data_IF_584630482712
#
_entry.id   IF_584630482712
#
_cell.length_a   1.000
_cell.length_b   1.000
_cell.length_c   1.000
_cell.angle_alpha   90.00
_cell.angle_beta   90.00
_cell.angle_gamma   90.00
#
_symmetry.space_group_name_H-M   'P 1'
#
loop_
_entity.id
_entity.type
_entity.pdbx_description
1 polymer ?
#
# COMPACT_ATOMS: atom_id res chain seq x y z
N UNK A 1 5.87 4.09 -6.40
CA UNK A 1 4.85 3.13 -7.73
C UNK A 1 5.55 2.87 -9.40
N UNK A 2 5.72 3.94 -10.03
CA UNK A 2 6.67 3.72 -11.44
C UNK A 2 7.92 2.53 -11.04
N UNK A 3 9.24 2.39 -10.28
CA UNK A 3 10.03 1.64 -9.79
C UNK A 3 9.51 0.30 -9.57
N UNK A 4 8.76 0.34 -8.78
CA UNK A 4 8.31 -1.15 -8.43
C UNK A 4 8.13 -1.95 -9.97
N UNK A 5 7.53 -1.45 -10.87
CA UNK A 5 7.30 -1.89 -12.15
C UNK A 5 8.43 -2.62 -12.91
N UNK A 6 9.28 -1.74 -12.61
CA UNK A 6 10.58 -2.12 -12.96
C UNK A 6 11.85 -3.14 -12.30
N UNK A 7 10.92 -3.83 -10.76
CA UNK A 7 12.15 -4.71 -10.27
C UNK A 7 11.41 -6.03 -10.42
N UNK A 8 12.54 -6.71 -10.70
CA UNK A 8 12.26 -8.26 -10.79
C UNK A 8 11.71 -8.77 -9.95
N UNK A 9 10.98 -10.04 -9.63
CA UNK A 9 10.99 -10.62 -8.25
C UNK A 9 10.10 -9.53 -7.15
N UNK A 10 9.87 -8.61 -7.43
CA UNK A 10 8.48 -8.04 -6.62
C UNK A 10 6.77 -7.19 -7.11
N UNK A 11 5.76 -7.28 -6.37
CA UNK A 11 5.21 -6.75 -7.05
C UNK A 11 4.35 -6.29 -6.03
N UNK A 12 3.47 -4.84 -6.42
CA UNK A 12 2.65 -3.81 -5.50
C UNK A 12 1.36 -4.76 -5.54
N UNK A 13 0.45 -5.96 -4.78
CA UNK A 13 -0.65 -6.60 -4.68
C UNK A 13 -1.35 -5.75 -4.46
N UNK A 14 -1.47 -4.99 -3.31
CA UNK A 14 -2.14 -3.72 -2.79
C UNK A 14 -1.76 -2.34 -2.38
N UNK A 15 -3.20 -1.61 -2.30
CA UNK A 15 -2.69 -0.17 -1.98
C UNK A 15 -3.46 0.29 -0.91
N UNK A 16 -2.93 1.62 0.31
CA UNK A 16 -3.82 1.86 1.09
C UNK A 16 -3.14 3.43 1.12
N UNK A 17 -4.56 3.89 1.01
CA UNK A 17 -4.40 5.64 1.27
C UNK A 17 -5.89 6.00 1.93
N UNK A 18 -5.77 7.12 2.61
CA UNK A 18 -6.95 7.55 3.66
C UNK A 18 -7.88 8.27 2.51
N UNK A 19 -7.39 8.89 1.58
CA UNK A 19 -7.81 9.78 0.28
C UNK A 19 -8.52 8.72 -0.45
N UNK A 20 -10.05 8.59 -0.55
CA UNK A 20 -10.22 7.72 -1.75
C UNK A 20 -9.92 7.83 -2.79
N UNK A 21 -9.89 9.44 -3.23
CA UNK A 21 -9.87 9.77 -4.58
C UNK A 21 -8.30 9.80 -4.84
N UNK A 22 -7.09 9.63 -3.95
CA UNK A 22 -6.18 9.46 -4.21
C UNK A 22 -5.98 7.77 -4.64
N UNK A 23 -6.30 7.56 -3.67
CA UNK A 23 -6.43 5.75 -3.81
C UNK A 23 -6.98 4.98 -4.97
N UNK A 24 -8.17 6.09 -5.65
CA UNK A 24 -8.54 5.25 -6.97
C UNK A 24 -7.66 5.73 -7.94
N UNK A 25 -7.01 6.68 -8.29
CA UNK A 25 -6.34 7.37 -9.42
C UNK A 25 -5.03 6.25 -9.32
N UNK A 26 -4.43 6.41 -7.91
CA UNK A 26 -3.08 5.47 -8.44
C UNK A 26 -3.34 3.96 -8.60
N UNK A 27 -4.57 3.78 -7.83
CA UNK A 27 -5.16 1.76 -8.41
C UNK A 27 -5.68 1.56 -9.88
N UNK A 28 -6.35 3.21 -10.67
CA UNK A 28 -6.55 2.94 -11.94
C UNK A 28 -5.24 2.77 -12.90
N UNK A 29 -4.12 3.96 -12.29
CA UNK A 29 -3.24 4.19 -12.91
C UNK A 29 -2.09 2.86 -13.11
N UNK A 30 -1.81 2.44 -11.96
CA UNK A 30 -1.21 0.78 -12.17
C UNK A 30 -1.65 -0.32 -12.06
N UNK A 31 -3.20 -0.41 -12.25
CA UNK A 31 -4.39 -1.52 -12.54
C UNK A 31 -4.07 -2.48 -10.62
N UNK A 32 -4.41 -2.21 -9.50
CA UNK A 32 -4.03 -2.21 -8.38
C UNK A 32 -5.43 -2.59 -7.62
N UNK A 33 -6.22 -3.60 -8.28
CA UNK A 33 -7.70 -3.70 -7.52
C UNK A 33 -7.58 -3.93 -5.82
N UNK A 34 -6.26 -4.44 -5.56
CA UNK A 34 -7.17 -4.39 -3.98
C UNK A 34 -6.45 -3.42 -2.82
N UNK A 35 -7.53 -2.27 -3.05
CA UNK A 35 -7.70 -1.17 -2.28
C UNK A 35 -8.28 -0.58 -1.14
N UNK A 36 -7.40 -0.17 0.70
CA UNK A 36 -7.64 0.30 1.25
C UNK A 36 -7.74 1.46 1.60
N UNK A 37 -8.89 2.18 2.27
CA UNK A 37 -8.71 2.80 3.18
C UNK A 37 -8.02 3.04 4.47
N UNK A 38 -8.05 2.09 4.92
CA UNK A 38 -7.27 1.66 6.53
C UNK A 38 -6.44 0.97 6.75
N UNK A 39 -5.53 0.72 7.06
CA UNK A 39 -4.13 0.28 6.80
C UNK A 39 -4.21 -1.04 7.38
N UNK A 40 -5.30 -1.14 8.95
CA UNK A 40 -5.63 -2.74 9.35
C UNK A 40 -6.21 -3.12 9.10
N UNK A 41 -7.32 -2.78 7.92
CA UNK A 41 -8.10 -4.03 7.08
C UNK A 41 -6.95 -4.26 6.17
N UNK A 42 -5.87 -3.91 5.44
CA UNK A 42 -5.03 -3.90 4.47
C UNK A 42 -4.30 -5.25 5.01
N UNK A 43 -3.85 -5.31 6.48
CA UNK A 43 -2.79 -5.90 6.99
C UNK A 43 -3.65 -7.64 7.20
N UNK A 44 -4.80 -7.19 7.94
CA UNK A 44 -5.67 -8.51 8.46
C UNK A 44 -6.41 -9.26 6.87
N UNK A 45 -6.07 -8.55 5.64
CA UNK A 45 -6.92 -8.77 4.19
C UNK A 45 -5.93 -9.48 3.40
N UNK A 46 -4.59 -9.15 3.52
CA UNK A 46 -3.46 -9.62 2.89
C UNK A 46 -2.58 -10.69 3.01
N UNK A 47 -2.14 -11.56 2.60
CA UNK A 47 -1.01 -12.04 2.66
C UNK A 47 0.12 -11.56 2.11
N UNK A 48 1.40 -10.71 2.98
CA UNK A 48 2.39 -9.69 2.83
C UNK A 48 3.64 -10.45 3.10
N UNK A 49 4.40 -10.07 2.06
CA UNK A 49 6.06 -10.63 1.61
C UNK A 49 6.58 -9.22 2.32
N UNK A 50 6.28 -7.99 2.07
CA UNK A 50 7.14 -6.61 2.92
C UNK A 50 5.42 -5.56 2.78
N UNK A 51 6.12 -4.53 3.29
CA UNK A 51 5.40 -3.43 2.82
C UNK A 51 6.29 -1.97 2.89
N UNK A 52 5.55 -1.01 1.66
CA UNK A 52 6.43 0.22 1.47
C UNK A 52 5.38 1.24 1.94
N UNK A 53 5.77 2.08 3.43
CA UNK A 53 5.65 3.23 4.18
C UNK A 53 6.00 4.56 3.24
N UNK A 54 4.91 4.78 2.47
CA UNK A 54 4.93 6.24 1.60
C UNK A 54 4.48 7.46 1.89
N UNK A 55 3.65 6.93 3.52
CA UNK A 55 3.22 8.21 4.04
C UNK A 55 4.05 9.45 4.74
N UNK A 56 3.09 10.25 5.73
CA UNK A 56 4.21 11.67 6.07
C UNK A 56 4.67 10.43 7.31
N UNK A 57 5.43 11.73 7.61
CA UNK A 57 6.04 11.13 9.65
C UNK A 57 4.98 10.79 10.48
N UNK A 58 4.16 11.57 10.64
CA UNK A 58 3.39 11.07 11.99
C UNK A 58 2.64 9.63 11.98
N UNK A 59 2.67 9.01 10.29
CA UNK A 59 2.04 7.74 10.53
C UNK A 59 3.08 6.64 10.82
N UNK A 60 4.16 7.17 10.58
CA UNK A 60 5.38 6.00 10.56
C UNK A 60 5.64 4.81 11.61
N UNK A 61 5.47 5.15 12.66
CA UNK A 61 5.98 4.62 14.04
C UNK A 61 4.53 3.61 13.96
N UNK A 62 3.54 3.52 13.71
CA UNK A 62 1.96 2.87 14.40
C UNK A 62 1.86 2.21 12.84
N UNK A 63 2.51 2.68 11.88
CA UNK A 63 2.56 1.42 10.68
C UNK A 63 3.77 0.68 10.22
N UNK A 64 4.49 0.60 11.05
CA UNK A 64 6.08 -0.41 11.06
C UNK A 64 5.52 -0.83 12.12
N UNK A 65 4.83 -0.50 13.28
CA UNK A 65 4.70 -1.65 14.58
C UNK A 65 3.73 -2.60 14.08
N UNK A 66 3.29 -2.49 13.07
CA UNK A 66 1.89 -2.85 12.21
C UNK A 66 2.35 -4.49 11.69
N UNK A 67 3.77 -3.64 10.73
CA UNK A 67 4.29 -4.77 10.10
C UNK A 67 5.19 -5.66 10.24
N UNK A 68 5.48 -5.35 12.03
CA UNK A 68 6.55 -6.41 12.60
C UNK A 68 5.85 -7.70 12.83
#
# INVERSE_FOLDING_TARGET
>A
MHAWRDIEGASIVAICDRDPERLKVVGEQFGIERRYTDAAALFAGENLDFVDIATTAPSHRPLVEMAA
#
